data_IF_255741781643
#
_entry.id   IF_255741781643
#
_cell.length_a   1.000
_cell.length_b   1.000
_cell.length_c   1.000
_cell.angle_alpha   90.00
_cell.angle_beta   90.00
_cell.angle_gamma   90.00
#
_symmetry.space_group_name_H-M   'P 1'
#
loop_
_entity.id
_entity.type
_entity.pdbx_description
1 polymer ?
#
# COMPACT_ATOMS: atom_id res chain seq x y z
N UNK A 1 -8.52 -14.55 -13.71
CA UNK A 1 -8.13 -13.18 -13.02
C UNK A 1 -6.79 -13.06 -13.86
N UNK A 2 -6.14 -11.72 -13.86
CA UNK A 2 -5.25 -11.64 -14.64
C UNK A 2 -3.90 -11.32 -13.94
N UNK A 3 -3.61 -12.70 -13.40
CA UNK A 3 -2.43 -12.29 -12.44
C UNK A 3 -1.21 -12.07 -13.13
N UNK A 4 -0.93 -12.70 -14.19
CA UNK A 4 0.54 -12.62 -14.95
C UNK A 4 0.24 -11.32 -15.70
N UNK A 5 -0.33 -10.75 -15.36
CA UNK A 5 -0.59 -9.02 -16.00
C UNK A 5 0.96 -8.21 -16.05
N UNK A 6 1.56 -7.79 -16.48
CA UNK A 6 2.88 -6.71 -16.52
C UNK A 6 2.35 -5.60 -15.67
N UNK A 7 3.11 -5.38 -15.10
CA UNK A 7 2.67 -3.62 -13.90
C UNK A 7 3.43 -2.60 -14.18
N UNK A 8 3.04 -1.54 -14.93
CA UNK A 8 3.64 -0.22 -14.62
C UNK A 8 3.60 0.10 -12.97
N UNK A 9 4.77 0.45 -12.44
CA UNK A 9 4.85 1.21 -11.05
C UNK A 9 5.60 2.64 -11.25
N UNK A 10 4.81 3.40 -10.58
CA UNK A 10 5.59 4.54 -10.04
C UNK A 10 6.12 5.20 -9.08
N UNK A 11 7.09 5.45 -8.68
CA UNK A 11 7.51 5.69 -7.25
C UNK A 11 8.04 6.87 -6.99
N UNK A 12 7.76 7.45 -6.29
CA UNK A 12 7.33 8.97 -5.71
C UNK A 12 8.35 8.93 -4.99
N UNK A 13 10.17 10.08 -5.36
CA UNK A 13 10.79 10.45 -4.69
C UNK A 13 10.51 11.77 -4.06
N UNK A 14 11.29 11.98 -3.20
CA UNK A 14 11.56 13.16 -2.38
C UNK A 14 12.83 14.35 -1.91
N UNK A 15 14.05 13.02 -2.85
CA UNK A 15 15.17 13.44 -2.91
C UNK A 15 15.29 13.48 -0.97
N UNK A 16 14.87 12.79 -0.11
CA UNK A 16 15.17 12.72 1.42
C UNK A 16 16.50 11.46 1.43
N UNK A 17 16.52 10.82 2.47
CA UNK A 17 17.07 9.79 2.51
C UNK A 17 16.49 8.43 2.48
N UNK A 18 14.94 9.25 2.47
CA UNK A 18 14.01 7.86 2.02
C UNK A 18 14.20 7.16 0.37
N UNK A 19 14.86 7.96 -0.54
CA UNK A 19 14.49 7.55 -1.71
C UNK A 19 15.41 6.16 -2.01
N UNK A 20 16.48 6.36 -0.85
CA UNK A 20 17.56 4.77 -1.33
C UNK A 20 16.53 3.81 -0.57
N UNK A 21 15.95 3.62 -0.16
CA UNK A 21 14.63 2.82 0.73
C UNK A 21 14.01 2.42 -0.62
N UNK A 22 13.22 3.13 -0.88
CA UNK A 22 12.13 3.14 -2.38
C UNK A 22 12.65 2.85 -3.45
N UNK A 23 13.97 2.86 -3.95
CA UNK A 23 14.84 2.42 -5.05
C UNK A 23 15.51 1.09 -4.75
N UNK A 24 15.60 0.81 -3.06
CA UNK A 24 15.90 -0.96 -2.82
C UNK A 24 14.68 -1.44 -3.42
N UNK A 25 13.59 -1.25 -2.28
CA UNK A 25 12.27 -1.71 -2.47
C UNK A 25 11.80 -2.12 -3.72
N UNK A 26 12.09 -1.07 -4.81
CA UNK A 26 11.72 -1.30 -6.37
C UNK A 26 12.52 -2.11 -6.74
N UNK A 27 13.47 -2.39 -6.63
CA UNK A 27 14.71 -3.67 -7.03
C UNK A 27 13.77 -5.40 -6.57
N UNK A 28 13.05 -5.07 -5.41
CA UNK A 28 12.37 -6.06 -4.27
C UNK A 28 10.75 -6.66 -5.28
N UNK A 29 10.53 -5.47 -5.66
CA UNK A 29 9.24 -5.36 -6.29
C UNK A 29 9.55 -5.74 -7.88
N UNK A 30 10.44 -5.43 -8.56
CA UNK A 30 10.53 -6.60 -10.29
C UNK A 30 11.17 -7.79 -9.60
N UNK A 31 11.48 -8.35 -8.74
CA UNK A 31 11.95 -9.61 -8.47
C UNK A 31 10.61 -10.43 -7.98
N UNK A 32 9.82 -9.87 -7.27
CA UNK A 32 9.16 -10.72 -7.20
C UNK A 32 7.39 -10.54 -7.77
N UNK A 33 7.57 -9.37 -8.81
CA UNK A 33 6.15 -9.44 -9.34
C UNK A 33 6.74 -9.19 -10.85
N UNK A 34 5.56 -9.40 -11.97
CA UNK A 34 5.74 -9.14 -12.81
C UNK A 34 5.83 -7.79 -13.28
N UNK A 35 7.01 -7.22 -13.73
CA UNK A 35 6.95 -5.76 -13.64
C UNK A 35 7.52 -5.56 -15.60
N UNK A 36 6.60 -4.99 -15.89
CA UNK A 36 6.72 -3.97 -17.38
C UNK A 36 7.84 -2.62 -17.29
N UNK A 37 7.71 -2.12 -16.32
CA UNK A 37 8.31 -0.87 -15.95
C UNK A 37 8.09 -0.08 -15.24
N UNK A 38 9.23 0.67 -14.15
CA UNK A 38 9.28 1.33 -13.15
C UNK A 38 9.47 2.53 -13.70
N UNK A 39 8.87 3.95 -12.76
CA UNK A 39 8.67 5.39 -13.21
C UNK A 39 9.50 5.93 -11.79
N UNK A 40 10.19 6.15 -12.20
CA UNK A 40 10.81 7.52 -10.24
C UNK A 40 10.55 8.56 -10.94
N UNK A 41 9.53 9.38 -10.29
CA UNK A 41 9.09 10.76 -10.24
C UNK A 41 9.08 11.61 -8.79
N UNK A 42 9.95 12.78 -9.24
CA UNK A 42 10.48 13.48 -7.99
C UNK A 42 9.41 15.10 -8.78
N UNK A 43 8.65 15.62 -7.99
CA UNK A 43 8.32 17.08 -8.35
C UNK A 43 9.01 18.24 -7.50
N UNK A 44 9.34 19.10 -8.16
CA UNK A 44 10.04 20.29 -7.57
C UNK A 44 9.17 21.46 -8.02
N UNK A 45 8.66 21.76 -6.64
CA UNK A 45 7.75 22.59 -6.39
C UNK A 45 8.01 23.66 -6.93
N UNK A 46 7.62 24.73 -7.76
CA UNK A 46 7.91 26.09 -8.12
C UNK A 46 7.39 26.95 -6.74
N UNK A 47 6.48 27.04 -6.55
CA UNK A 47 6.28 27.99 -5.04
C UNK A 47 7.09 27.87 -4.11
N UNK A 48 7.90 26.69 -3.61
CA UNK A 48 9.13 26.74 -2.86
C UNK A 48 10.59 27.12 -3.27
N UNK A 49 10.78 27.38 -4.34
CA UNK A 49 12.06 27.88 -5.14
C UNK A 49 12.01 30.16 -4.66
N UNK A 50 13.05 29.91 -5.07
CA UNK A 50 13.94 31.39 -4.81
C UNK A 50 13.41 31.91 -6.19
N UNK A 51 13.03 32.86 -6.60
CA UNK A 51 12.45 33.62 -7.77
C UNK A 51 13.84 33.37 -8.96
N UNK A 52 15.13 32.80 -8.59
CA UNK A 52 16.38 33.74 -9.61
C UNK A 52 16.69 32.25 -10.20
N UNK A 53 15.96 31.01 -9.05
CA UNK A 53 15.95 29.99 -9.58
C UNK A 53 15.13 29.02 -10.56
N UNK A 54 13.95 29.92 -10.61
CA UNK A 54 12.92 29.58 -11.75
C UNK A 54 12.61 30.44 -13.06
N UNK A 55 13.98 30.78 -13.61
CA UNK A 55 14.29 31.23 -14.93
C UNK A 55 14.20 29.70 -15.61
N UNK A 56 14.31 29.60 -16.60
CA UNK A 56 14.10 28.71 -17.54
C UNK A 56 15.61 27.90 -17.67
N UNK A 57 16.82 28.34 -17.75
CA UNK A 57 17.90 27.90 -18.11
C UNK A 57 18.34 27.35 -16.41
N UNK A 58 18.09 27.84 -15.44
CA UNK A 58 18.02 27.62 -14.02
C UNK A 58 17.46 26.16 -14.12
N UNK A 59 16.25 26.19 -14.00
CA UNK A 59 15.14 25.09 -13.94
C UNK A 59 15.69 23.99 -14.84
N UNK A 60 15.78 24.01 -15.81
CA UNK A 60 16.70 22.86 -17.02
C UNK A 60 18.26 22.39 -16.06
N UNK A 61 18.92 23.09 -15.84
CA UNK A 61 19.93 22.71 -14.94
C UNK A 61 19.51 21.70 -13.58
N UNK A 62 19.00 22.53 -13.00
CA UNK A 62 18.16 21.72 -11.32
C UNK A 62 17.88 20.34 -11.95
N UNK A 63 16.54 20.57 -13.08
CA UNK A 63 16.14 19.48 -13.55
C UNK A 63 17.49 17.88 -13.84
N UNK A 64 18.87 18.54 -14.70
CA UNK A 64 18.96 17.33 -15.23
C UNK A 64 20.05 16.84 -13.27
N UNK A 65 20.36 17.66 -12.70
CA UNK A 65 21.12 17.41 -11.39
C UNK A 65 20.36 16.66 -10.33
N UNK A 66 19.46 16.87 -10.80
CA UNK A 66 18.26 15.79 -9.92
C UNK A 66 18.20 14.45 -10.56
N UNK A 67 18.05 14.32 -11.58
CA UNK A 67 17.81 12.89 -12.33
C UNK A 67 19.01 12.51 -12.51
N UNK A 68 20.90 13.27 -12.37
CA UNK A 68 21.77 12.44 -12.87
C UNK A 68 21.75 12.11 -11.00
N UNK A 69 21.75 12.54 -10.00
CA UNK A 69 21.87 12.28 -8.68
C UNK A 69 20.82 10.69 -8.77
N UNK A 70 19.74 10.58 -9.01
CA UNK A 70 18.85 9.56 -8.98
C UNK A 70 19.42 8.23 -9.33
N UNK A 71 19.42 8.84 -10.89
CA UNK A 71 20.71 7.62 -11.87
C UNK A 71 21.50 6.64 -11.47
N UNK A 72 22.25 7.56 -10.33
CA UNK A 72 23.41 7.16 -9.24
C UNK A 72 22.89 6.47 -7.97
N UNK A 73 21.76 7.07 -7.51
CA UNK A 73 21.54 5.85 -6.38
C UNK A 73 20.74 4.74 -7.46
N UNK A 74 20.25 4.45 -8.22
CA UNK A 74 19.66 3.81 -9.47
C UNK A 74 20.30 2.68 -9.51
N UNK A 75 21.73 2.79 -10.02
CA UNK A 75 23.01 2.65 -10.46
C UNK A 75 23.94 1.97 -9.50
N UNK A 76 23.87 2.24 -8.25
CA UNK A 76 24.07 1.74 -7.02
C UNK A 76 23.74 0.71 -6.65
N UNK A 77 22.27 0.52 -6.99
CA UNK A 77 21.44 -0.50 -6.28
C UNK A 77 21.93 -1.86 -7.54
N UNK A 78 22.49 -2.24 -8.34
CA UNK A 78 22.56 -3.16 -9.21
C UNK A 78 20.76 -3.78 -10.24
N UNK A 79 20.28 -2.47 -10.82
CA UNK A 79 18.57 -2.57 -11.85
C UNK A 79 19.32 -2.81 -12.53
N UNK A 80 18.38 -4.24 -12.92
CA UNK A 80 18.19 -4.70 -14.33
C UNK A 80 17.13 -4.36 -15.24
N UNK A 81 15.84 -4.14 -14.53
CA UNK A 81 15.05 -3.60 -14.96
C UNK A 81 14.53 -2.45 -16.15
N UNK A 82 14.14 -2.23 -16.89
CA UNK A 82 13.66 -1.23 -17.51
C UNK A 82 13.07 0.13 -16.68
N UNK A 83 13.75 1.29 -16.60
CA UNK A 83 13.11 2.45 -15.55
C UNK A 83 13.37 3.35 -16.91
N UNK A 84 12.24 4.39 -15.68
CA UNK A 84 12.23 6.08 -16.79
C UNK A 84 12.34 7.13 -15.31
N UNK A 85 13.66 8.44 -15.58
CA UNK A 85 13.23 9.28 -14.44
C UNK A 85 11.89 10.39 -15.05
N UNK A 86 11.29 10.99 -14.14
CA UNK A 86 10.25 12.11 -14.60
C UNK A 86 10.76 13.04 -13.31
N UNK A 87 11.16 14.47 -13.91
CA UNK A 87 11.06 15.61 -12.83
C UNK A 87 9.94 16.61 -13.36
N UNK A 88 9.11 16.28 -12.40
CA UNK A 88 7.93 17.87 -13.03
C UNK A 88 7.87 19.25 -11.83
N UNK A 89 7.57 20.13 -12.64
CA UNK A 89 7.62 21.28 -12.07
C UNK A 89 6.40 21.81 -11.59
N UNK A 90 5.60 21.60 -10.85
CA UNK A 90 4.38 21.62 -10.16
C UNK A 90 4.25 22.52 -8.99
N UNK A 91 3.36 23.48 -8.80
CA UNK A 91 3.42 23.48 -7.13
C UNK A 91 3.04 22.36 -6.09
N UNK A 92 1.85 21.67 -6.83
CA UNK A 92 1.72 20.62 -5.85
C UNK A 92 1.85 19.43 -6.02
N UNK A 93 2.72 18.24 -5.56
CA UNK A 93 2.80 17.10 -5.75
C UNK A 93 2.08 16.50 -6.26
N UNK A 94 0.45 16.47 -5.59
CA UNK A 94 -0.47 15.79 -5.65
C UNK A 94 -1.32 16.05 -7.34
N UNK A 95 -0.76 17.22 -7.78
CA UNK A 95 -1.31 17.19 -9.48
C UNK A 95 -0.37 16.95 -10.11
N UNK A 96 1.69 16.97 -9.65
CA UNK A 96 2.12 16.31 -10.56
C UNK A 96 1.61 14.51 -11.09
N UNK A 97 1.99 14.11 -9.89
CA UNK A 97 1.19 12.34 -9.80
C UNK A 97 0.03 12.01 -10.38
N UNK A 98 -1.06 12.79 -10.31
CA UNK A 98 -2.42 13.02 -11.37
C UNK A 98 -2.15 13.17 -12.88
N UNK A 99 -1.36 14.01 -12.93
CA UNK A 99 -1.17 14.16 -14.57
C UNK A 99 -0.33 12.80 -14.78
N UNK A 100 0.85 12.43 -14.37
CA UNK A 100 1.51 11.67 -15.13
C UNK A 100 0.02 10.35 -14.75
N UNK A 101 -0.31 10.04 -14.16
CA UNK A 101 -1.07 8.86 -13.46
C UNK A 101 -2.03 8.76 -15.01
N UNK A 102 -2.64 10.00 -15.59
CA UNK A 102 -3.75 10.20 -16.69
C UNK A 102 -2.47 10.18 -18.32
N UNK A 103 -1.69 10.96 -17.96
CA UNK A 103 -0.86 9.93 -19.38
C UNK A 103 -0.71 8.65 -19.84
N UNK A 104 -0.09 7.62 -18.21
CA UNK A 104 0.26 6.84 -18.39
C UNK A 104 -0.37 5.58 -17.08
N UNK A 105 -1.03 4.64 -17.74
CA UNK A 105 -1.97 3.96 -16.64
C UNK A 105 -0.61 2.66 -16.03
N UNK A 106 -0.52 3.81 -14.63
CA UNK A 106 -0.17 2.70 -13.75
C UNK A 106 -0.60 2.16 -12.85
N UNK A 107 -0.26 0.78 -12.49
CA UNK A 107 -0.93 -0.39 -11.71
C UNK A 107 -0.98 -0.17 -10.21
N UNK A 108 0.48 -0.35 -10.00
CA UNK A 108 0.83 0.60 -8.33
C UNK A 108 1.56 1.84 -8.43
N UNK A 109 1.81 2.62 -7.23
CA UNK A 109 1.77 4.04 -6.53
C UNK A 109 3.31 3.13 -5.43
N UNK A 110 4.14 3.58 -5.63
CA UNK A 110 4.77 3.40 -4.16
C UNK A 110 5.42 4.97 -3.68
N UNK A 111 5.53 4.72 -2.74
CA UNK A 111 5.80 6.33 -1.47
C UNK A 111 6.51 5.16 -0.43
N UNK A 112 7.24 6.64 0.48
CA UNK A 112 7.23 6.44 1.71
C UNK A 112 6.93 6.66 2.94
N UNK A 113 6.76 5.73 3.77
CA UNK A 113 5.68 5.68 4.73
C UNK A 113 7.09 6.14 5.90
N UNK A 114 7.33 7.76 6.34
CA UNK A 114 8.42 7.95 7.35
C UNK A 114 8.34 7.22 8.57
N UNK A 115 8.96 6.81 9.39
CA UNK A 115 8.63 6.43 10.75
C UNK A 115 9.60 7.41 11.68
N UNK A 116 10.70 7.12 11.28
CA UNK A 116 12.04 7.70 11.93
C UNK A 116 12.25 9.28 11.20
N UNK A 117 12.31 9.52 9.80
CA UNK A 117 12.65 10.35 9.26
C UNK A 117 11.99 11.06 9.20
N UNK A 118 12.19 12.73 8.57
CA UNK A 118 11.42 13.87 8.56
C UNK A 118 10.44 13.83 7.84
N UNK A 119 9.11 14.03 8.19
CA UNK A 119 7.85 14.17 7.27
C UNK A 119 6.15 13.86 7.56
N UNK A 120 5.50 14.42 7.18
CA UNK A 120 4.29 14.00 8.11
C UNK A 120 3.47 12.88 6.90
N UNK A 121 3.50 12.69 6.08
CA UNK A 121 3.03 11.54 5.14
C UNK A 121 1.81 12.41 4.58
N UNK A 122 1.61 13.44 4.52
CA UNK A 122 0.52 14.21 3.70
C UNK A 122 0.21 14.12 2.31
N UNK A 123 1.32 13.79 2.19
CA UNK A 123 1.44 13.37 0.40
C UNK A 123 0.82 11.79 -0.23
N UNK A 124 1.29 11.17 1.07
CA UNK A 124 1.20 9.66 0.95
C UNK A 124 -1.01 9.85 0.97
N UNK A 125 -1.27 10.49 1.98
CA UNK A 125 -2.77 10.69 2.52
C UNK A 125 -3.46 10.83 1.24
N UNK A 126 -2.78 11.93 0.33
CA UNK A 126 -3.92 12.56 -0.77
C UNK A 126 -3.58 11.69 -1.90
N UNK A 127 -2.56 11.04 -2.23
CA UNK A 127 -2.57 10.11 -3.03
C UNK A 127 -2.99 8.71 -3.01
N UNK A 128 -3.30 7.97 -1.78
CA UNK A 128 -4.26 6.90 -1.64
C UNK A 128 -5.51 7.16 -1.64
N UNK A 129 -6.03 8.25 -1.47
CA UNK A 129 -7.00 8.91 -1.76
C UNK A 129 -7.62 9.32 -3.70
N UNK A 130 -6.86 9.71 -3.91
CA UNK A 130 -6.86 10.57 -5.62
C UNK A 130 -6.79 9.70 -6.39
N UNK A 131 -5.61 8.70 -6.29
CA UNK A 131 -5.03 7.76 -7.77
C UNK A 131 -5.67 6.64 -7.59
N UNK A 132 -6.11 6.13 -8.79
CA UNK A 132 -6.77 4.75 -9.44
C UNK A 132 -5.82 3.77 -9.29
N UNK A 133 -4.94 3.48 -9.14
CA UNK A 133 -3.66 2.68 -8.93
C UNK A 133 -3.54 1.94 -7.37
N UNK A 134 -3.41 1.07 -7.76
CA UNK A 134 -3.37 0.69 -5.96
C UNK A 134 -1.57 1.43 -5.02
N UNK A 135 -1.84 1.52 -4.07
CA UNK A 135 -0.54 2.62 -3.17
C UNK A 135 0.21 1.71 -2.58
N UNK A 136 1.42 1.54 -2.44
CA UNK A 136 2.17 0.53 -1.56
C UNK A 136 3.19 1.54 -0.70
N UNK A 137 3.04 1.77 0.43
CA UNK A 137 3.74 2.93 1.69
C UNK A 137 4.67 1.56 2.07
N UNK A 138 5.80 2.47 1.93
CA UNK A 138 7.01 1.55 2.27
C UNK A 138 7.96 2.38 3.75
N UNK A 139 8.11 2.01 4.83
CA UNK A 139 8.36 2.41 5.99
C UNK A 139 10.32 2.14 5.30
N UNK A 140 10.90 2.98 6.28
CA UNK A 140 12.74 2.95 6.09
C UNK A 140 13.25 1.98 7.19
N UNK A 141 12.15 1.68 7.58
CA UNK A 141 11.92 0.32 8.59
C UNK A 141 11.70 -1.15 8.16
N UNK A 142 11.49 -1.47 6.47
CA UNK A 142 11.04 -2.35 6.36
C UNK A 142 12.22 -3.83 6.17
N UNK A 143 11.94 -5.05 5.99
CA UNK A 143 12.16 -5.74 6.42
C UNK A 143 12.64 -6.54 5.03
N UNK A 144 13.16 -6.86 4.59
CA UNK A 144 13.75 -7.83 3.64
C UNK A 144 14.38 -9.44 3.67
N UNK A 145 13.96 -10.52 3.00
CA UNK A 145 13.02 -10.73 2.18
C UNK A 145 11.68 -10.49 2.56
N UNK A 146 10.53 -9.96 1.81
CA UNK A 146 9.11 -9.91 1.83
C UNK A 146 9.26 -11.68 2.50
N UNK A 147 8.59 -12.41 3.15
CA UNK A 147 8.29 -13.86 3.46
C UNK A 147 7.01 -13.78 4.15
N UNK A 148 6.39 -13.22 4.58
CA UNK A 148 5.01 -13.04 5.27
C UNK A 148 4.14 -11.77 5.28
N UNK A 149 3.22 -11.99 4.52
CA UNK A 149 2.13 -11.54 3.98
C UNK A 149 1.00 -11.52 4.38
N UNK A 150 -0.04 -10.61 5.24
CA UNK A 150 -1.04 -10.53 6.13
C UNK A 150 -2.32 -10.40 4.72
N UNK A 151 -3.37 -10.71 4.59
CA UNK A 151 -4.50 -10.42 3.51
C UNK A 151 -5.31 -9.37 4.28
N UNK A 152 -5.88 -8.56 4.68
CA UNK A 152 -7.02 -7.69 5.37
C UNK A 152 -8.67 -8.31 5.34
N UNK A 153 -9.36 -8.62 5.49
CA UNK A 153 -10.15 -9.24 4.51
C UNK A 153 -11.58 -8.88 5.64
N UNK A 154 -12.29 -7.68 4.92
CA UNK A 154 -13.68 -7.58 5.26
C UNK A 154 -14.58 -7.93 4.73
N UNK A 155 -14.41 -8.51 3.41
CA UNK A 155 -15.79 -9.26 3.20
C UNK A 155 -16.98 -8.69 2.12
N UNK A 156 -16.02 -6.94 1.46
CA UNK A 156 -16.64 -6.55 1.01
C UNK A 156 -16.32 -6.72 -0.38
N UNK A 157 -16.53 -5.70 -1.59
CA UNK A 157 -16.04 -5.33 -2.67
C UNK A 157 -14.57 -5.68 -2.77
N UNK A 158 -13.79 -4.99 -2.17
CA UNK A 158 -12.55 -5.00 -2.08
C UNK A 158 -11.77 -6.49 -1.87
N UNK A 159 -12.43 -7.14 -1.37
CA UNK A 159 -11.37 -8.65 -1.18
C UNK A 159 -11.22 -9.20 -2.25
N UNK A 160 -12.07 -9.37 -3.45
CA UNK A 160 -11.38 -9.71 -5.03
C UNK A 160 -10.50 -9.02 -5.29
N UNK A 161 -10.03 -7.58 -5.22
CA UNK A 161 -9.18 -6.95 -5.17
C UNK A 161 -7.64 -7.06 -4.18
N UNK A 162 -7.86 -7.44 -3.06
CA UNK A 162 -6.86 -7.86 -2.04
C UNK A 162 -6.50 -9.37 -2.66
N UNK A 163 -7.36 -10.35 -2.56
CA UNK A 163 -6.97 -11.58 -3.60
C UNK A 163 -6.12 -11.49 -4.82
N UNK A 164 -6.54 -10.82 -5.25
CA UNK A 164 -6.07 -10.52 -6.96
C UNK A 164 -4.15 -10.09 -6.68
N UNK A 165 -3.98 -9.30 -6.09
CA UNK A 165 -2.56 -8.83 -5.23
C UNK A 165 -1.99 -9.79 -4.29
N UNK A 166 -2.57 -10.21 -4.13
CA UNK A 166 -2.33 -11.81 -2.54
C UNK A 166 -1.26 -13.04 -3.82
N UNK A 167 -2.18 -12.85 -4.82
CA UNK A 167 -1.99 -14.31 -6.17
C UNK A 167 -1.07 -13.23 -6.80
N UNK A 168 -0.91 -12.50 -7.23
CA UNK A 168 0.19 -11.75 -7.73
C UNK A 168 1.87 -11.68 -6.91
N UNK A 169 1.69 -11.64 -5.95
CA UNK A 169 3.08 -12.04 -5.40
C UNK A 169 3.17 -13.24 -4.88
N UNK A 170 2.40 -14.36 -4.66
CA UNK A 170 2.38 -15.81 -4.64
C UNK A 170 2.45 -16.18 -5.80
N UNK A 171 2.43 -15.83 -7.04
CA UNK A 171 2.63 -16.54 -8.13
C UNK A 171 3.94 -15.89 -8.97
N UNK A 172 4.16 -14.65 -8.68
CA UNK A 172 5.38 -14.49 -9.48
C UNK A 172 6.97 -14.07 -8.58
N UNK A 173 6.82 -14.68 -7.41
CA UNK A 173 8.10 -14.57 -6.54
C UNK A 173 9.20 -15.25 -6.92
N UNK A 174 9.23 -15.98 -8.20
CA UNK A 174 10.44 -16.36 -9.00
C UNK A 174 10.76 -17.20 -7.98
N UNK A 175 10.85 -18.30 -7.30
CA UNK A 175 11.24 -19.45 -6.48
C UNK A 175 11.47 -19.04 -4.89
N UNK A 176 10.74 -17.96 -4.65
CA UNK A 176 10.76 -17.35 -3.14
C UNK A 176 9.65 -17.70 -2.46
N UNK A 177 9.35 -17.89 -1.73
CA UNK A 177 8.15 -18.99 -1.01
C UNK A 177 7.73 -18.07 0.10
N UNK A 178 6.33 -16.96 -0.36
CA UNK A 178 5.90 -16.33 0.14
C UNK A 178 4.57 -16.50 0.86
N UNK A 179 4.40 -16.68 2.58
CA UNK A 179 3.40 -17.00 3.42
C UNK A 179 2.18 -15.86 3.19
N UNK A 180 1.47 -16.58 2.98
CA UNK A 180 0.29 -15.43 2.90
C UNK A 180 -0.97 -16.37 4.02
N UNK A 181 -1.38 -15.10 4.99
CA UNK A 181 -2.41 -15.82 5.97
C UNK A 181 -3.75 -14.34 5.66
N UNK A 182 -4.80 -14.81 5.24
CA UNK A 182 -5.95 -13.78 5.38
C UNK A 182 -6.31 -13.86 6.63
N UNK A 183 -7.09 -12.23 6.87
CA UNK A 183 -7.33 -12.65 8.52
C UNK A 183 -8.12 -11.85 8.42
N UNK A 184 -9.66 -11.85 8.71
CA UNK A 184 -10.84 -11.02 9.20
C UNK A 184 -10.50 -10.41 10.49
N UNK A 185 -10.79 -9.31 11.11
CA UNK A 185 -10.99 -8.85 12.40
C UNK A 185 -12.53 -8.55 12.47
N UNK A 186 -13.10 -9.69 13.28
CA UNK A 186 -14.55 -9.11 14.12
C UNK A 186 -14.85 -8.02 15.20
N UNK A 187 -15.99 -7.67 14.94
CA UNK A 187 -15.98 -6.46 15.73
C UNK A 187 -16.58 -7.25 17.10
N UNK A 188 -16.20 -6.57 17.97
CA UNK A 188 -16.69 -6.55 19.07
C UNK A 188 -17.93 -6.14 19.77
N UNK A 189 -18.96 -6.70 19.73
CA UNK A 189 -20.29 -6.05 20.13
C UNK A 189 -20.72 -5.54 21.70
N UNK A 190 -19.83 -5.92 22.30
CA UNK A 190 -20.03 -5.36 23.57
C UNK A 190 -20.10 -4.28 24.05
N UNK A 191 -19.52 -3.15 23.03
CA UNK A 191 -19.51 -1.69 23.00
C UNK A 191 -20.87 -1.20 22.47
N UNK A 192 -21.92 -1.67 21.85
CA UNK A 192 -23.10 -1.79 20.67
C UNK A 192 -24.27 -1.97 21.24
N UNK A 193 -24.31 -2.71 22.29
CA UNK A 193 -25.38 -4.18 23.32
C UNK A 193 -24.83 -4.23 24.28
N UNK A 194 -24.90 -3.10 25.06
CA UNK A 194 -24.71 -3.11 26.66
C UNK A 194 -26.09 -4.12 27.41
N UNK A 195 -27.20 -3.86 26.74
CA UNK A 195 -28.19 -4.67 27.01
C UNK A 195 -28.51 -6.20 27.64
N UNK A 196 -27.17 -6.77 26.38
CA UNK A 196 -27.22 -8.10 26.11
C UNK A 196 -26.36 -9.01 27.45
N UNK A 197 -26.77 -9.80 27.54
CA UNK A 197 -25.83 -10.71 28.83
C UNK A 197 -24.24 -11.49 27.91
N UNK A 198 -23.01 -11.33 28.54
CA UNK A 198 -21.98 -12.27 27.61
C UNK A 198 -22.69 -13.69 26.83
N UNK A 199 -23.23 -14.37 27.85
CA UNK A 199 -23.78 -15.63 26.69
C UNK A 199 -24.56 -15.66 25.53
N UNK A 200 -25.36 -14.32 25.40
CA UNK A 200 -25.85 -14.00 24.04
C UNK A 200 -25.01 -13.30 23.39
N UNK A 201 -24.10 -12.13 23.75
CA UNK A 201 -23.01 -11.77 22.77
C UNK A 201 -22.05 -13.02 22.47
N UNK A 202 -21.57 -14.02 23.48
CA UNK A 202 -20.61 -14.91 22.87
C UNK A 202 -21.45 -15.76 21.59
N UNK A 203 -22.63 -15.51 21.56
CA UNK A 203 -23.49 -16.57 20.69
C UNK A 203 -23.54 -15.97 19.51
N UNK A 204 -23.71 -14.99 19.59
CA UNK A 204 -23.89 -13.99 17.76
C UNK A 204 -22.56 -13.87 17.90
N UNK A 205 -21.74 -13.66 18.35
CA UNK A 205 -20.37 -13.55 17.99
C UNK A 205 -19.71 -15.17 17.38
N UNK A 206 -19.95 -16.02 18.04
CA UNK A 206 -20.10 -17.59 16.97
C UNK A 206 -20.80 -17.58 15.98
N UNK A 207 -21.83 -16.96 16.18
CA UNK A 207 -23.00 -17.85 14.55
C UNK A 207 -22.25 -16.16 13.44
N UNK A 208 -22.06 -15.35 14.00
CA UNK A 208 -21.20 -14.16 12.95
C UNK A 208 -19.66 -14.96 12.12
N UNK A 209 -18.96 -15.73 13.16
CA UNK A 209 -17.99 -16.36 12.85
C UNK A 209 -18.17 -17.46 11.86
N UNK A 210 -18.71 -18.27 11.88
CA UNK A 210 -19.65 -19.24 11.06
C UNK A 210 -19.56 -19.08 9.56
N UNK A 211 -20.44 -18.05 10.47
CA UNK A 211 -21.09 -17.46 8.45
C UNK A 211 -19.95 -16.74 7.71
N UNK A 212 -19.08 -16.02 8.02
CA UNK A 212 -18.14 -15.85 7.63
C UNK A 212 -17.00 -16.97 7.44
N UNK A 213 -16.99 -17.80 7.69
CA UNK A 213 -16.07 -18.90 7.42
C UNK A 213 -16.77 -19.54 6.48
N UNK A 214 -17.64 -19.81 6.48
CA UNK A 214 -18.63 -20.69 5.08
C UNK A 214 -18.93 -20.17 3.97
N UNK A 215 -19.03 -18.59 4.18
CA UNK A 215 -18.48 -17.91 3.20
C UNK A 215 -17.46 -17.71 2.66
N UNK A 216 -16.25 -17.34 3.05
CA UNK A 216 -14.85 -17.55 2.88
C UNK A 216 -14.74 -19.11 2.11
N UNK A 217 -15.12 -20.25 2.92
CA UNK A 217 -15.13 -21.75 2.33
C UNK A 217 -15.19 -21.57 0.93
N UNK A 218 -16.74 -20.92 0.52
CA UNK A 218 -17.51 -20.92 -0.62
C UNK A 218 -16.71 -20.46 -1.90
N UNK A 219 -16.10 -19.32 -1.35
CA UNK A 219 -15.60 -18.04 -2.46
C UNK A 219 -14.04 -18.42 -2.84
N UNK A 220 -13.34 -18.60 -1.75
CA UNK A 220 -11.86 -17.89 -1.30
C UNK A 220 -10.98 -19.02 -0.80
N UNK A 221 -11.77 -20.32 -0.34
CA UNK A 221 -10.67 -21.48 0.12
C UNK A 221 -9.68 -21.94 -0.21
N UNK A 222 -9.94 -22.32 -1.88
CA UNK A 222 -8.43 -22.40 -3.16
C UNK A 222 -7.31 -21.56 -2.96
N UNK A 223 -7.62 -20.24 -1.87
CA UNK A 223 -6.33 -19.45 -2.08
C UNK A 223 -5.54 -19.14 -0.72
N UNK A 224 -5.94 -19.60 0.25
CA UNK A 224 -5.58 -19.38 1.69
C UNK A 224 -6.71 -20.17 2.84
N UNK A 225 -6.35 -20.37 3.97
CA UNK A 225 -7.04 -20.30 5.21
C UNK A 225 -7.45 -19.08 5.87
N UNK A 226 -8.51 -19.19 6.29
CA UNK A 226 -8.81 -17.57 7.20
C UNK A 226 -8.59 -17.22 8.41
N UNK A 227 -7.96 -16.71 8.91
CA UNK A 227 -7.93 -16.57 10.74
C UNK A 227 -9.22 -15.30 10.68
N UNK A 228 -10.78 -15.87 11.18
CA UNK A 228 -10.94 -15.07 12.49
C UNK A 228 -10.77 -14.12 13.61
N UNK A 229 -10.49 -13.29 13.72
CA UNK A 229 -9.59 -13.08 15.05
C UNK A 229 -10.46 -11.70 15.85
N UNK A 230 -11.39 -11.65 17.04
CA UNK A 230 -12.33 -10.78 17.25
C UNK A 230 -11.21 -9.71 17.86
N UNK A 231 -11.98 -8.25 17.69
CA UNK A 231 -11.14 -7.11 17.86
C UNK A 231 -10.87 -6.95 19.48
N UNK A 232 -12.26 -7.79 20.32
CA UNK A 232 -12.10 -7.43 22.13
C UNK A 232 -12.49 -5.97 22.25
N UNK A 233 -11.79 -5.81 22.61
CA UNK A 233 -11.67 -4.00 23.99
C UNK A 233 -11.40 -3.26 22.60
N UNK A 234 -10.46 -3.60 21.50
CA UNK A 234 -10.21 -2.83 20.54
C UNK A 234 -10.35 -2.32 19.50
N UNK A 235 -10.29 -0.98 19.03
CA UNK A 235 -10.39 -1.04 17.19
C UNK A 235 -10.39 -2.04 15.91
N UNK A 236 -10.95 -1.99 15.26
CA UNK A 236 -10.56 -3.47 14.38
C UNK A 236 -9.18 -2.86 13.68
N UNK A 237 -8.76 -1.70 13.28
CA UNK A 237 -7.34 -0.93 13.09
C UNK A 237 -6.22 -1.39 14.20
N UNK A 238 -6.41 -1.13 15.12
CA UNK A 238 -5.52 -1.95 16.27
C UNK A 238 -5.13 -3.41 16.38
N UNK A 239 -6.34 -4.12 16.24
CA UNK A 239 -6.04 -5.43 16.42
C UNK A 239 -5.68 -5.93 15.20
N UNK A 240 -6.06 -5.23 13.99
CA UNK A 240 -5.10 -5.87 12.68
C UNK A 240 -3.58 -5.71 12.72
N UNK A 241 -3.48 -4.00 13.43
CA UNK A 241 -1.87 -3.74 13.38
C UNK A 241 -1.03 -4.59 14.52
N UNK A 242 -2.02 -5.39 16.00
CA UNK A 242 -1.35 -5.99 16.65
C UNK A 242 -1.27 -7.83 15.91
N UNK A 243 -2.34 -8.23 15.07
CA UNK A 243 -2.33 -9.67 14.50
C UNK A 243 -0.93 -9.17 13.10
N UNK A 244 -0.64 -8.72 12.94
CA UNK A 244 0.43 -8.15 11.76
C UNK A 244 1.61 -8.27 12.67
N UNK A 245 1.90 -7.62 13.33
CA UNK A 245 2.67 -7.37 14.23
C UNK A 245 3.31 -9.25 15.09
N UNK A 246 2.17 -9.68 15.56
CA UNK A 246 2.32 -10.90 15.59
C UNK A 246 2.67 -11.96 15.31
N UNK A 247 2.07 -12.14 13.78
CA UNK A 247 2.79 -13.06 12.65
C UNK A 247 4.03 -12.34 12.17
N UNK A 248 4.75 -10.70 12.45
CA UNK A 248 5.90 -10.38 11.80
C UNK A 248 5.96 -10.31 10.56
N UNK A 249 4.91 -9.45 10.34
CA UNK A 249 4.08 -9.40 8.79
C UNK A 249 5.30 -8.25 7.95
N UNK A 250 5.86 -8.76 6.78
CA UNK A 250 6.39 -8.04 6.34
C UNK A 250 5.57 -6.64 4.83
N UNK A 251 4.54 -7.28 4.98
CA UNK A 251 3.49 -7.29 3.81
C UNK A 251 2.04 -7.08 4.30
N UNK A 252 1.39 -5.93 4.56
CA UNK A 252 -0.28 -6.41 4.64
C UNK A 252 -0.90 -5.61 3.74
N UNK A 253 -1.72 -6.27 2.83
CA UNK A 253 -2.96 -5.48 1.71
C UNK A 253 -4.08 -5.17 2.30
N UNK A 254 -4.43 -4.26 2.13
CA UNK A 254 -5.87 -3.75 2.58
C UNK A 254 -6.67 -3.02 1.73
N UNK A 255 -8.11 -3.28 1.70
CA UNK A 255 -8.68 -2.21 0.86
C UNK A 255 -9.05 -0.90 1.54
N UNK A 256 -9.06 0.05 0.68
CA UNK A 256 -9.01 1.58 1.04
C UNK A 256 -10.17 1.95 1.50
N UNK A 257 -11.32 0.82 1.26
CA UNK A 257 -12.87 1.23 2.04
C UNK A 257 -13.35 -0.16 2.63
N UNK A 258 -14.05 0.40 3.44
CA UNK A 258 -15.18 -1.55 3.60
C UNK A 258 -16.09 -1.42 3.36
N UNK A 259 -17.21 -2.37 3.83
CA UNK A 259 -18.45 -2.66 3.33
C UNK A 259 -19.00 -1.15 3.28
N UNK A 260 -19.52 -0.61 4.35
CA UNK A 260 -20.21 0.94 4.66
C UNK A 260 -20.11 1.92 3.29
N UNK A 261 -20.00 1.75 2.04
CA UNK A 261 -19.91 2.22 0.72
C UNK A 261 -20.42 3.93 0.90
N UNK A 262 -19.43 4.21 1.32
CA UNK A 262 -19.86 5.97 1.21
C UNK A 262 -18.63 6.58 -0.51
N UNK A 263 -19.06 7.48 -0.62
CA UNK A 263 -18.54 8.38 -1.87
C UNK A 263 -16.71 8.37 -2.23
N UNK A 264 -16.60 8.26 -3.57
CA UNK A 264 -15.35 7.59 -4.37
C UNK A 264 -13.92 8.21 -3.12
N UNK A 265 -13.68 9.51 -2.57
CA UNK A 265 -13.11 10.34 -2.13
C UNK A 265 -12.55 10.22 -0.35
N UNK A 266 -13.65 9.12 0.00
CA UNK A 266 -13.51 8.72 1.99
C UNK A 266 -12.53 7.73 1.49
N UNK A 267 -11.48 7.45 3.01
CA UNK A 267 -10.77 6.33 3.02
C UNK A 267 -11.40 6.05 4.42
N UNK A 268 -11.88 4.40 3.80
CA UNK A 268 -11.97 3.78 5.24
C UNK A 268 -11.92 3.66 6.44
N UNK A 269 -12.74 3.46 7.42
CA UNK A 269 -12.15 4.15 8.96
C UNK A 269 -11.23 2.92 9.50
N UNK A 270 -10.88 1.90 8.62
CA UNK A 270 -9.70 0.51 9.69
C UNK A 270 -8.56 1.45 8.68
N UNK A 271 -8.99 1.66 7.09
CA UNK A 271 -7.28 1.90 6.25
C UNK A 271 -6.68 3.54 6.43
N UNK A 272 -7.99 4.40 6.96
CA UNK A 272 -6.89 5.69 7.66
C UNK A 272 -6.67 5.47 8.99
N UNK A 273 -7.25 4.84 10.29
CA UNK A 273 -6.31 4.79 11.06
C UNK A 273 -4.69 3.50 11.11
N UNK A 274 -4.81 2.61 10.16
CA UNK A 274 -3.71 1.91 9.81
C UNK A 274 -2.65 2.82 9.21
N UNK A 275 -3.22 3.89 7.90
CA UNK A 275 -2.91 4.51 7.35
C UNK A 275 -1.52 5.69 8.20
N UNK A 276 -2.34 6.02 9.51
CA UNK A 276 -1.80 7.14 10.69
C UNK A 276 -0.94 6.74 12.05
N UNK A 277 -0.73 4.83 11.52
CA UNK A 277 -0.08 4.74 12.94
C UNK A 277 1.48 3.82 12.25
N UNK A 278 2.24 4.23 13.19
CA UNK A 278 3.87 4.00 13.22
C UNK A 278 4.07 1.93 13.05
N UNK A 279 4.36 1.78 11.91
CA UNK A 279 4.45 0.23 11.72
C UNK A 279 5.96 -0.37 10.69
N UNK A 280 6.54 -0.98 10.80
CA UNK A 280 7.30 -1.53 10.13
C UNK A 280 6.89 -2.49 9.00
N UNK A 281 5.34 -2.55 9.20
CA UNK A 281 5.57 -3.30 7.99
C UNK A 281 4.73 -2.55 6.64
N UNK A 282 5.19 -2.67 5.80
CA UNK A 282 4.89 -2.14 4.46
C UNK A 282 3.34 -2.60 4.04
N UNK A 283 2.52 -1.22 3.76
CA UNK A 283 0.75 -1.12 3.46
C UNK A 283 0.68 -0.92 2.65
N UNK A 284 0.35 -1.92 1.53
CA UNK A 284 -0.78 -1.98 0.24
C UNK A 284 -1.88 -1.64 0.22
N UNK A 285 -2.53 -0.47 0.04
CA UNK A 285 -3.54 0.18 -0.30
C UNK A 285 -4.49 -0.25 -1.56
N UNK A 286 -5.57 -0.79 -1.53
CA UNK A 286 -5.92 -1.68 -2.73
C UNK A 286 -7.65 -1.35 -3.09
N UNK A 287 -7.39 -1.14 -4.36
CA UNK A 287 -9.10 -0.38 -5.10
C UNK A 287 -9.51 -1.52 -5.77
N UNK A 288 -10.71 -1.51 -5.69
CA UNK A 288 -11.67 -2.37 -6.85
C UNK A 288 -11.23 -2.20 -8.17
N UNK A 289 -10.63 -3.73 -8.94
CA UNK A 289 -11.00 -3.46 -10.11
C UNK A 289 -11.99 -3.27 -11.05
N UNK A 290 -11.18 -1.81 -12.21
CA UNK A 290 -12.33 -1.56 -12.86
C UNK A 290 -12.79 -2.16 -14.54
#
# INVERSE_FOLDING_TARGET
>A
METNKALNILVGLDLSEMDQYLIQYAKILDHILNVEQITFIHNLKLGELPKELIQKDQLALIQKRITKRVEEQITATEITYKYEIIITLENYSEIAFASISKQKNYDLLVLGNKQQLTGNGALANKLVRLLPSATLLVPETFHIPIETVIDAIDFSRYTNAIMLWAARFKNNSKGQLIKHSAVHISKSYWSYLPMMTDKELDKISREDIKEKEEKWNKQYAQYTDIDIVPAKNQNVAAALIQYAKTKKADLMILGVKGSAGIKEIILGSVANHVLHRPTDTCLLFVKPLR
#
